data_IF_791110454184
#
_entry.id   IF_791110454184
#
_cell.length_a   1.000
_cell.length_b   1.000
_cell.length_c   1.000
_cell.angle_alpha   90.00
_cell.angle_beta   90.00
_cell.angle_gamma   90.00
#
_symmetry.space_group_name_H-M   'P 1'
#
loop_
_entity.id
_entity.type
_entity.pdbx_description
1 polymer ?
#
# COMPACT_ATOMS: atom_id res chain seq x y z
N UNK A 1 -8.22 0.69 8.36
CA UNK A 1 -7.01 -0.19 8.09
C UNK A 1 -6.47 -1.65 7.72
N UNK A 2 -6.95 -2.21 6.64
CA UNK A 2 -6.84 -3.73 6.65
C UNK A 2 -5.19 -4.25 6.60
N UNK A 3 -4.94 -5.68 7.09
CA UNK A 3 -3.94 -6.50 7.16
C UNK A 3 -4.57 -7.43 6.11
N UNK A 4 -3.25 -7.63 5.07
CA UNK A 4 -3.37 -8.38 3.76
C UNK A 4 -1.93 -9.37 3.74
N UNK A 5 -2.66 -10.67 3.01
CA UNK A 5 -1.45 -11.31 2.36
C UNK A 5 -1.61 -12.38 1.30
N UNK A 6 -0.30 -12.34 0.56
CA UNK A 6 -0.47 -12.90 -0.75
C UNK A 6 0.20 -14.22 -0.53
N UNK A 7 -1.14 -15.47 -0.69
CA UNK A 7 -0.45 -16.64 -0.92
C UNK A 7 -0.99 -17.26 -2.19
N UNK A 8 0.16 -18.26 -2.63
CA UNK A 8 -0.09 -18.81 -3.90
C UNK A 8 -0.70 -18.08 -4.93
N UNK A 9 -0.33 -16.69 -5.10
CA UNK A 9 -0.74 -15.66 -6.01
C UNK A 9 -2.45 -15.20 -5.91
N UNK A 10 -2.52 -15.63 -4.75
CA UNK A 10 -3.65 -14.78 -4.15
C UNK A 10 -4.07 -14.00 -3.29
N UNK A 11 -4.96 -12.77 -3.38
CA UNK A 11 -5.05 -11.96 -2.41
C UNK A 11 -6.02 -12.29 -1.31
N UNK A 12 -5.59 -12.09 0.03
CA UNK A 12 -6.19 -12.41 0.74
C UNK A 12 -6.64 -11.15 2.08
N UNK A 13 -7.64 -10.90 2.92
CA UNK A 13 -7.99 -10.10 3.64
C UNK A 13 -7.50 -10.77 5.35
N UNK A 14 -6.15 -10.59 5.95
CA UNK A 14 -6.29 -11.67 7.25
C UNK A 14 -6.64 -10.70 8.53
N UNK A 15 -6.67 -9.10 8.32
CA UNK A 15 -7.41 -8.76 9.48
C UNK A 15 -7.77 -6.82 8.95
N UNK A 16 -8.67 -6.64 10.08
CA UNK A 16 -9.27 -5.20 9.63
C UNK A 16 -8.79 -4.72 11.09
N UNK A 17 -8.23 -3.51 10.87
CA UNK A 17 -8.08 -2.74 12.18
C UNK A 17 -9.30 -1.43 12.18
N UNK A 18 -9.93 -1.02 13.47
CA UNK A 18 -10.92 0.02 12.84
C UNK A 18 -10.01 1.62 13.40
N UNK A 19 -9.94 2.79 13.08
CA UNK A 19 -9.44 3.57 13.45
C UNK A 19 -10.92 4.64 14.43
N UNK A 20 -10.72 4.40 15.76
CA UNK A 20 -11.13 5.39 16.72
C UNK A 20 -10.94 6.10 17.32
N UNK A 21 -11.12 7.75 16.93
CA UNK A 21 -10.49 8.99 17.69
C UNK A 21 -11.66 9.39 18.72
N UNK A 22 -11.01 9.36 19.93
CA UNK A 22 -12.21 10.08 21.35
C UNK A 22 -10.88 11.88 21.18
N UNK A 23 -11.19 12.18 22.10
CA UNK A 23 -10.66 13.38 22.43
C UNK A 23 -9.57 13.46 23.05
N UNK A 24 -8.85 12.24 23.67
CA UNK A 24 -7.87 12.74 24.27
C UNK A 24 -6.82 11.29 24.09
N UNK A 25 -7.47 10.65 22.83
CA UNK A 25 -6.62 9.25 22.23
C UNK A 25 -6.99 9.14 21.04
N UNK A 26 -5.89 8.36 20.07
CA UNK A 26 -6.46 7.74 18.88
C UNK A 26 -5.91 6.37 18.84
N UNK A 27 -6.66 5.42 18.83
CA UNK A 27 -6.70 4.17 18.86
C UNK A 27 -7.46 3.18 17.66
N UNK A 28 -5.98 1.79 17.42
CA UNK A 28 -6.51 1.31 16.35
C UNK A 28 -7.02 -0.02 16.86
N UNK A 29 -8.69 0.25 16.95
CA UNK A 29 -8.93 -1.60 17.47
C UNK A 29 -9.44 -2.89 16.80
N UNK A 30 -8.52 -3.72 16.98
CA UNK A 30 -8.70 -4.75 15.58
C UNK A 30 -10.31 -5.06 15.72
N UNK A 31 -10.86 -5.34 14.73
CA UNK A 31 -12.07 -6.02 14.18
C UNK A 31 -12.06 -7.59 14.14
N UNK A 32 -12.32 -8.23 14.84
CA UNK A 32 -12.00 -10.04 14.72
C UNK A 32 -13.00 -10.37 13.69
N UNK A 33 -11.92 -10.53 13.00
CA UNK A 33 -12.65 -11.73 11.78
C UNK A 33 -12.33 -12.76 12.62
N UNK A 34 -13.67 -13.45 12.67
CA UNK A 34 -13.56 -15.18 13.31
C UNK A 34 -13.26 -16.15 12.94
N UNK A 35 -11.87 -16.32 12.78
CA UNK A 35 -11.10 -17.49 11.56
C UNK A 35 -11.35 -16.98 10.39
N UNK A 36 -11.91 -16.56 9.87
CA UNK A 36 -12.01 -15.57 8.18
C UNK A 36 -10.82 -15.34 7.55
N UNK A 37 -10.20 -16.25 6.83
CA UNK A 37 -9.52 -15.55 5.86
C UNK A 37 -10.17 -15.14 4.22
N UNK A 38 -10.33 -14.14 4.00
CA UNK A 38 -11.32 -13.57 2.92
C UNK A 38 -10.15 -13.61 1.67
N UNK A 39 -10.70 -14.46 0.56
CA UNK A 39 -10.21 -14.08 -0.82
C UNK A 39 -10.51 -12.61 -0.78
N UNK A 40 -10.05 -11.87 -1.65
CA UNK A 40 -10.48 -10.29 -1.85
C UNK A 40 -11.04 -10.72 -3.49
N UNK A 41 -11.78 -11.77 -3.79
CA UNK A 41 -12.49 -11.60 -5.25
C UNK A 41 -12.99 -10.54 -5.23
N UNK A 42 -13.41 -9.53 -4.82
CA UNK A 42 -14.17 -8.03 -5.44
C UNK A 42 -13.17 -6.88 -5.75
N UNK A 43 -11.52 -7.58 -5.57
CA UNK A 43 -10.63 -6.24 -5.78
C UNK A 43 -10.12 -6.60 -7.02
N UNK A 44 -9.80 -5.93 -8.38
CA UNK A 44 -9.08 -5.33 -9.37
C UNK A 44 -8.22 -4.96 -9.79
N UNK A 45 -6.91 -4.33 -9.37
CA UNK A 45 -6.09 -3.21 -9.62
C UNK A 45 -4.88 -3.14 -9.19
N UNK A 46 -4.11 -2.50 -9.06
CA UNK A 46 -2.66 -2.38 -8.78
C UNK A 46 -2.17 -2.16 -7.62
N UNK A 47 -1.43 -3.29 -6.60
CA UNK A 47 -0.68 -2.92 -5.62
C UNK A 47 0.64 -2.48 -5.69
N UNK A 48 1.22 -1.46 -5.26
CA UNK A 48 2.49 -1.15 -4.85
C UNK A 48 2.74 -0.96 -3.86
N UNK A 49 4.00 -2.00 -3.87
CA UNK A 49 5.02 -2.37 -3.15
C UNK A 49 6.18 -1.82 -2.67
N UNK A 50 6.60 -1.23 -1.67
CA UNK A 50 8.22 -0.54 -1.76
C UNK A 50 8.97 -1.60 -0.94
N UNK A 51 9.93 -1.96 -2.02
CA UNK A 51 10.81 -2.81 -1.95
C UNK A 51 11.78 -2.47 -1.02
N UNK A 52 12.37 -1.06 -0.80
CA UNK A 52 13.18 -0.52 -0.49
C UNK A 52 13.17 0.63 0.48
N UNK A 53 13.84 1.57 1.05
CA UNK A 53 13.46 3.01 2.62
C UNK A 53 13.24 3.77 0.82
N UNK A 54 12.39 4.71 1.29
CA UNK A 54 11.83 5.76 0.37
C UNK A 54 13.10 6.89 -0.15
N UNK A 55 13.32 7.10 -1.18
CA UNK A 55 14.25 7.62 -1.87
C UNK A 55 14.27 9.51 -1.51
N UNK A 56 12.79 9.55 -1.14
CA UNK A 56 12.22 11.10 -1.69
C UNK A 56 11.27 11.04 -0.74
N UNK A 57 10.60 12.35 0.33
CA UNK A 57 9.46 12.16 0.88
C UNK A 57 9.20 13.93 1.08
N UNK A 58 8.02 13.93 0.25
CA UNK A 58 7.30 15.48 -0.15
C UNK A 58 5.93 15.63 0.98
N UNK A 59 5.96 16.73 1.75
CA UNK A 59 4.66 16.97 2.57
C UNK A 59 3.69 16.80 1.87
N UNK A 60 3.34 17.21 0.83
CA UNK A 60 1.95 16.90 -0.37
C UNK A 60 1.50 15.30 -1.27
N UNK A 61 3.26 14.67 -1.75
CA UNK A 61 2.77 13.83 -2.46
C UNK A 61 3.54 12.32 -1.78
N UNK A 62 2.83 11.02 -2.37
CA UNK A 62 3.18 9.60 -1.80
C UNK A 62 4.86 9.73 -2.16
N UNK A 63 5.39 9.46 -0.91
CA UNK A 63 6.89 8.99 -0.99
C UNK A 63 7.50 8.60 -2.38
N UNK A 64 8.57 8.92 -2.86
CA UNK A 64 9.11 7.95 -4.25
C UNK A 64 9.81 6.74 -3.66
N UNK A 65 10.25 5.85 -3.87
CA UNK A 65 10.78 4.29 -3.67
C UNK A 65 11.19 3.90 -4.69
N UNK A 66 13.28 3.88 -5.03
CA UNK A 66 13.75 3.67 -5.73
C UNK A 66 13.43 2.63 -6.46
N UNK A 67 13.19 1.47 -5.47
CA UNK A 67 12.16 0.21 -6.23
C UNK A 67 10.98 -0.21 -5.43
N UNK A 68 10.14 -0.89 -6.48
CA UNK A 68 9.13 -1.32 -6.65
C UNK A 68 8.14 -2.17 -6.72
N UNK A 69 7.80 -3.22 -6.61
CA UNK A 69 7.08 -4.14 -6.82
C UNK A 69 5.60 -3.69 -7.24
N UNK A 70 5.37 -3.67 -8.35
CA UNK A 70 4.07 -3.66 -8.84
C UNK A 70 3.41 -4.72 -9.56
N UNK A 71 1.97 -5.02 -8.50
CA UNK A 71 1.64 -6.29 -8.94
C UNK A 71 -0.04 -6.21 -9.61
N UNK A 72 -0.34 -6.74 -10.73
CA UNK A 72 -1.64 -6.51 -11.00
C UNK A 72 -2.52 -7.30 -10.38
N UNK A 73 -3.80 -7.24 -10.35
CA UNK A 73 -4.37 -8.15 -9.21
C UNK A 73 -6.07 -7.88 -10.14
N UNK A 74 -6.54 -9.43 -10.40
CA UNK A 74 -8.19 -9.40 -11.05
C UNK A 74 -8.94 -10.27 -10.00
N UNK A 75 -9.61 -9.91 -9.94
CA UNK A 75 -9.93 -10.80 -9.11
C UNK A 75 -9.73 -11.25 -7.83
N UNK A 76 -8.88 -10.96 -6.82
CA UNK A 76 -8.44 -11.39 -6.00
C UNK A 76 -7.22 -12.32 -6.40
N UNK A 77 -6.52 -12.42 -7.87
CA UNK A 77 -5.82 -12.93 -8.18
C UNK A 77 -4.82 -12.18 -8.74
N UNK A 78 -3.44 -12.23 -8.48
CA UNK A 78 -2.22 -11.95 -8.99
C UNK A 78 -1.86 -12.14 -10.36
N UNK A 79 -2.00 -11.88 -11.40
CA UNK A 79 -2.23 -12.29 -12.43
C UNK A 79 -1.20 -11.87 -13.42
N UNK A 80 -0.26 -10.47 -12.82
CA UNK A 80 1.16 -10.25 -13.30
C UNK A 80 2.48 -9.51 -12.39
N UNK A 81 3.26 -9.10 -12.24
CA UNK A 81 4.02 -8.77 -11.83
C UNK A 81 5.20 -7.99 -12.37
N UNK A 82 5.55 -6.72 -12.00
CA UNK A 82 6.89 -6.03 -12.56
C UNK A 82 7.43 -5.47 -11.04
N UNK A 83 9.13 -5.41 -11.56
CA UNK A 83 10.08 -4.61 -10.79
C UNK A 83 9.97 -3.21 -11.52
N UNK A 84 9.54 -2.24 -10.67
CA UNK A 84 10.06 -0.51 -11.32
C UNK A 84 11.16 -0.23 -10.05
N UNK A 85 11.92 0.25 -11.03
CA UNK A 85 13.23 1.09 -10.69
C UNK A 85 12.97 2.78 -11.24
N UNK A 86 12.50 3.18 -9.64
CA UNK A 86 12.35 4.57 -9.69
C UNK A 86 13.20 5.96 -9.66
N UNK A 87 13.18 6.58 -10.63
CA UNK A 87 14.96 7.59 -10.69
C UNK A 87 14.20 8.69 -9.62
N UNK A 88 15.08 9.63 -8.56
CA UNK A 88 15.12 10.99 -7.95
C UNK A 88 14.41 11.48 -8.55
N UNK A 89 13.53 12.60 -9.48
CA UNK A 89 13.33 13.63 -9.98
C UNK A 89 14.12 14.57 -9.58
N UNK A 90 15.13 14.79 -10.97
CA UNK A 90 16.13 16.23 -10.57
C UNK A 90 14.93 16.93 -10.05
N UNK A 91 15.25 17.47 -9.36
CA UNK A 91 14.84 18.90 -8.56
C UNK A 91 15.76 20.34 -9.57
N UNK A 92 15.05 20.15 -10.38
CA UNK A 92 14.87 21.75 -10.93
C UNK A 92 14.83 22.66 -9.84
N UNK A 93 16.05 23.27 -9.48
CA UNK A 93 15.95 24.55 -7.98
C UNK A 93 15.40 25.75 -9.36
N UNK A 94 14.52 25.43 -9.74
CA UNK A 94 13.89 26.61 -10.38
C UNK A 94 12.93 27.29 -9.61
N UNK A 95 13.50 27.98 -8.29
CA UNK A 95 13.32 28.72 -7.14
C UNK A 95 11.55 29.33 -7.46
N UNK A 96 11.24 28.78 -6.04
CA UNK A 96 9.87 29.22 -5.71
C UNK A 96 9.65 30.63 -6.58
N UNK A 97 7.97 31.01 -7.09
CA UNK A 97 7.99 32.16 -7.22
C UNK A 97 6.89 32.26 -6.34
N UNK A 98 7.29 32.28 -5.43
CA UNK A 98 6.45 33.46 -4.03
C UNK A 98 5.99 32.47 -3.03
#
# INVERSE_FOLDING_TARGET
MGTWEIVNNVLYLTGIKLRYRSEDEEKFLPLKLEGVIYQATWYSGELIIPLVKPTWYHPSYQPIYTKEMHMFVENGLIVNHKIVENKVPEVEDNGLPF
#
